data_IF_675008979028
#
_entry.id   IF_675008979028
#
_cell.length_a   1.000
_cell.length_b   1.000
_cell.length_c   1.000
_cell.angle_alpha   90.00
_cell.angle_beta   90.00
_cell.angle_gamma   90.00
#
_symmetry.space_group_name_H-M   'P 1'
#
loop_
_entity.id
_entity.type
_entity.pdbx_description
1 polymer ?
#
# COMPACT_ATOMS: atom_id res chain seq x y z
N UNK A 1 -11.50 -3.01 10.78
CA UNK A 1 -10.19 -2.31 11.43
C UNK A 1 -9.76 -1.68 10.32
N UNK A 2 -9.44 0.05 10.76
CA UNK A 2 -8.69 0.56 9.66
C UNK A 2 -6.92 -0.39 9.53
N UNK A 3 -6.67 -0.51 8.51
CA UNK A 3 -4.85 -0.61 8.73
C UNK A 3 -4.07 0.13 6.71
N UNK A 4 -3.25 0.41 7.53
CA UNK A 4 -1.83 0.89 6.52
C UNK A 4 -1.02 0.05 6.42
N UNK A 5 -0.63 -1.05 5.97
CA UNK A 5 0.08 -1.53 5.59
C UNK A 5 1.41 -1.42 4.32
N UNK A 6 2.43 -1.01 4.67
CA UNK A 6 3.51 -0.61 3.68
C UNK A 6 4.96 -1.24 3.50
N UNK A 7 5.48 -0.92 2.60
CA UNK A 7 7.05 -1.26 1.99
C UNK A 7 7.18 -0.24 1.48
N UNK A 8 8.45 0.72 2.31
CA UNK A 8 9.13 2.09 1.65
C UNK A 8 10.48 1.63 1.83
N UNK A 9 11.13 2.98 1.22
CA UNK A 9 12.51 3.00 1.10
C UNK A 9 13.38 2.81 2.40
N UNK A 10 12.86 2.72 3.32
CA UNK A 10 13.99 2.74 4.71
C UNK A 10 13.94 1.14 5.18
N UNK A 11 13.39 0.56 4.49
CA UNK A 11 13.11 -0.89 4.67
C UNK A 11 13.14 -2.19 3.55
N UNK A 12 13.35 -1.43 2.72
CA UNK A 12 13.35 -2.42 0.87
C UNK A 12 14.47 -1.80 0.15
N UNK A 13 15.01 -2.34 -0.49
CA UNK A 13 16.17 -2.06 -1.81
C UNK A 13 15.67 -1.90 -2.50
N UNK A 14 16.11 -0.75 -3.60
CA UNK A 14 15.37 -0.16 -4.56
C UNK A 14 15.15 -1.23 -5.57
N UNK A 15 15.40 -2.81 -6.09
CA UNK A 15 15.39 -3.37 -6.84
C UNK A 15 13.97 -4.01 -6.02
N UNK A 16 13.81 -4.32 -4.89
CA UNK A 16 12.52 -5.20 -3.97
C UNK A 16 11.09 -3.99 -4.42
N UNK A 17 11.37 -2.70 -4.24
CA UNK A 17 10.59 -1.62 -4.01
C UNK A 17 10.12 -1.59 -5.99
N UNK A 18 11.26 -1.84 -6.77
CA UNK A 18 10.73 -1.83 -8.00
C UNK A 18 9.45 -3.21 -8.80
N UNK A 19 10.38 -4.00 -7.73
CA UNK A 19 9.01 -5.54 -7.72
C UNK A 19 7.71 -4.89 -7.18
N UNK A 20 8.04 -4.64 -6.42
CA UNK A 20 6.35 -4.17 -5.73
C UNK A 20 5.66 -2.94 -6.21
N UNK A 21 5.81 -1.87 -6.75
CA UNK A 21 5.48 -1.30 -7.76
C UNK A 21 3.94 -1.97 -8.75
N UNK A 22 3.00 -1.14 -8.53
CA UNK A 22 1.78 -1.54 -9.34
C UNK A 22 1.45 -0.45 -10.70
N UNK A 23 1.15 -1.05 -11.43
CA UNK A 23 1.18 -0.42 -12.94
C UNK A 23 -0.30 0.03 -12.73
N UNK A 24 -0.35 1.31 -13.01
CA UNK A 24 -2.26 2.03 -13.24
C UNK A 24 -2.64 1.17 -14.40
N UNK A 25 -2.14 1.11 -14.64
CA UNK A 25 -3.12 0.35 -16.30
C UNK A 25 -4.05 -1.00 -15.75
N UNK A 26 -3.40 -1.78 -14.54
CA UNK A 26 -3.81 -2.76 -13.76
C UNK A 26 -4.26 -2.51 -12.37
N UNK A 27 -4.09 -1.41 -12.06
CA UNK A 27 -4.33 -1.01 -10.83
C UNK A 27 -6.39 -1.41 -10.41
N UNK A 28 -7.36 -1.44 -11.38
CA UNK A 28 -8.60 -1.47 -11.05
C UNK A 28 -9.00 -2.59 -10.15
N UNK A 29 -8.32 -3.59 -11.61
CA UNK A 29 -8.62 -5.18 -11.40
C UNK A 29 -7.84 -6.12 -10.19
N UNK A 30 -6.53 -5.13 -9.76
CA UNK A 30 -6.03 -5.16 -8.95
C UNK A 30 -6.53 -5.23 -7.51
N UNK A 31 -7.13 -4.33 -7.48
CA UNK A 31 -7.88 -3.73 -6.24
C UNK A 31 -9.39 -4.80 -5.78
N UNK A 32 -10.01 -4.74 -6.97
CA UNK A 32 -11.08 -5.74 -7.09
C UNK A 32 -10.14 -6.91 -6.83
N UNK A 33 -9.46 -7.76 -7.05
CA UNK A 33 -9.25 -8.82 -7.02
C UNK A 33 -8.85 -9.04 -5.05
N UNK A 34 -8.23 -8.24 -4.94
CA UNK A 34 -7.47 -7.70 -3.13
C UNK A 34 -8.50 -8.25 -2.54
N UNK A 35 -9.90 -7.09 -2.80
CA UNK A 35 -10.66 -6.98 -2.08
C UNK A 35 -11.58 -8.52 -1.68
N UNK A 36 -11.75 -8.93 -3.04
CA UNK A 36 -12.03 -10.46 -2.56
C UNK A 36 -11.24 -11.15 -2.18
N UNK A 37 -9.95 -11.42 -2.62
CA UNK A 37 -9.23 -12.68 -1.92
C UNK A 37 -9.29 -12.31 -0.63
N UNK A 38 -8.95 -11.05 -0.04
CA UNK A 38 -8.28 -10.63 1.26
C UNK A 38 -9.67 -10.55 2.26
N UNK A 39 -10.77 -10.46 1.56
CA UNK A 39 -12.42 -10.76 2.29
C UNK A 39 -12.35 -9.23 3.11
N UNK A 40 -12.18 -8.24 2.33
CA UNK A 40 -11.67 -6.57 3.02
C UNK A 40 -13.39 -6.08 2.44
N UNK A 41 -13.70 -4.59 3.14
CA UNK A 41 -14.71 -4.11 2.77
C UNK A 41 -14.13 -3.18 1.80
N UNK A 42 -13.35 -1.99 2.58
CA UNK A 42 -12.89 -1.06 1.68
C UNK A 42 -11.23 -1.80 1.50
N UNK A 43 -10.28 -1.37 0.43
CA UNK A 43 -9.18 -1.06 -0.36
C UNK A 43 -8.64 -0.36 -1.14
N UNK A 44 -7.21 0.10 -1.14
CA UNK A 44 -6.75 1.30 -1.71
C UNK A 44 -5.56 1.00 -1.93
N UNK A 45 -4.33 1.43 -2.30
CA UNK A 45 -3.07 1.43 -3.07
C UNK A 45 -2.31 2.33 -3.19
N UNK A 46 -1.60 2.82 -2.90
CA UNK A 46 -0.57 3.87 -3.05
C UNK A 46 0.80 3.61 -3.70
N UNK A 47 1.42 3.28 -4.80
CA UNK A 47 2.14 2.88 -5.29
C UNK A 47 2.62 4.06 -5.81
N UNK A 48 4.17 4.31 -5.28
CA UNK A 48 5.29 5.03 -6.05
C UNK A 48 6.72 4.39 -6.32
N UNK A 49 7.24 5.45 -6.63
CA UNK A 49 8.68 4.38 -6.57
C UNK A 49 9.69 4.67 -5.62
N UNK A 50 9.20 5.37 -4.41
CA UNK A 50 9.56 5.24 -3.07
C UNK A 50 8.77 4.34 -2.05
N UNK A 51 7.42 3.86 -2.61
CA UNK A 51 6.79 3.25 -1.29
C UNK A 51 5.52 2.51 -2.00
N UNK A 52 5.46 1.52 -1.43
CA UNK A 52 4.02 0.34 -2.18
C UNK A 52 3.06 0.74 -0.23
N UNK A 53 1.89 1.02 -0.64
CA UNK A 53 1.14 1.25 0.56
C UNK A 53 -0.18 0.41 0.36
N UNK A 54 -0.81 -0.26 0.98
CA UNK A 54 -2.14 -0.70 0.88
C UNK A 54 -2.65 0.11 2.33
N UNK A 55 -3.53 0.57 1.98
CA UNK A 55 -4.84 0.52 3.17
C UNK A 55 -6.27 0.31 2.57
N UNK A 56 -6.47 -0.11 4.10
CA UNK A 56 -8.01 -0.94 3.84
C UNK A 56 -8.61 -1.14 5.29
N UNK A 57 -9.84 -1.50 4.77
CA UNK A 57 -10.85 -1.14 6.24
C UNK A 57 -11.33 -2.79 6.22
N UNK A 58 -11.02 -3.87 7.36
CA UNK A 58 -11.50 -4.84 7.63
C UNK A 58 -10.34 -5.66 8.46
N UNK A 59 -10.95 -6.74 8.37
CA UNK A 59 -9.80 -7.95 9.38
C UNK A 59 -8.94 -8.48 8.63
N UNK A 60 -7.93 -8.53 9.08
CA UNK A 60 -7.13 -9.15 7.57
C UNK A 60 -5.03 -9.19 8.62
N UNK A 61 -4.88 -10.17 8.84
CA UNK A 61 -3.82 -10.45 9.47
C UNK A 61 -2.30 -10.10 8.24
N UNK A 62 -1.45 -9.32 8.91
CA UNK A 62 -0.36 -9.21 8.13
C UNK A 62 0.52 -10.42 7.33
N UNK A 63 0.02 -11.80 7.73
CA UNK A 63 0.60 -12.97 7.22
C UNK A 63 -0.13 -12.74 5.74
N UNK A 64 -1.60 -12.66 5.82
CA UNK A 64 -2.22 -12.83 4.81
C UNK A 64 -2.20 -11.50 4.06
N UNK A 65 -1.93 -10.49 4.04
CA UNK A 65 -1.65 -8.90 3.04
C UNK A 65 -0.05 -9.45 2.48
N UNK A 66 0.51 -9.91 2.85
CA UNK A 66 2.08 -10.77 3.13
C UNK A 66 2.19 -11.80 1.80
N UNK A 67 1.12 -12.65 2.01
CA UNK A 67 0.77 -13.63 0.96
C UNK A 67 0.37 -12.98 -0.05
N UNK A 68 -0.50 -12.41 -0.04
CA UNK A 68 -1.31 -11.97 -1.43
C UNK A 68 -0.24 -10.82 -2.19
N UNK A 69 0.36 -10.07 -1.36
CA UNK A 69 1.08 -9.72 -1.82
C UNK A 69 2.49 -10.30 -2.81
N UNK A 70 3.33 -11.31 -2.06
CA UNK A 70 4.14 -11.89 -2.43
C UNK A 70 3.46 -13.29 -3.73
N UNK A 71 1.88 -13.39 -3.91
CA UNK A 71 1.94 -14.03 -4.77
C UNK A 71 1.71 -13.11 -6.13
N UNK A 72 0.96 -12.00 -5.53
CA UNK A 72 0.59 -11.26 -6.65
C UNK A 72 2.09 -10.60 -7.24
N UNK A 73 3.31 -10.66 -6.70
CA UNK A 73 4.21 -10.05 -7.72
C UNK A 73 5.32 -10.99 -7.54
N UNK A 74 5.13 -12.15 -7.83
CA UNK A 74 5.44 -13.46 -7.66
C UNK A 74 7.03 -13.41 -7.39
N UNK A 75 7.41 -12.83 -5.86
CA UNK A 75 8.05 -13.21 -5.01
C UNK A 75 8.23 -13.69 -3.73
N UNK A 76 9.12 -13.85 -2.98
CA UNK A 76 8.69 -14.94 -1.99
C UNK A 76 8.79 -14.37 -0.84
N UNK A 77 7.70 -14.83 -0.28
CA UNK A 77 7.56 -14.21 0.97
C UNK A 77 8.49 -13.90 2.22
N UNK A 78 9.23 -14.43 2.28
CA UNK A 78 10.90 -14.38 3.05
C UNK A 78 11.12 -12.96 2.84
N UNK A 79 11.43 -12.18 1.38
CA UNK A 79 11.83 -11.13 0.97
C UNK A 79 11.12 -10.15 1.46
N UNK A 80 9.77 -10.25 1.98
CA UNK A 80 8.80 -9.38 2.38
C UNK A 80 8.90 -9.05 3.83
N UNK A 81 8.88 -10.78 4.70
CA UNK A 81 8.71 -10.91 6.07
C UNK A 81 9.68 -9.84 7.00
N UNK A 82 10.86 -9.27 6.62
CA UNK A 82 10.85 -8.12 7.71
C UNK A 82 11.43 -6.95 6.88
N UNK A 83 10.30 -6.65 6.10
CA UNK A 83 10.80 -4.91 5.17
C UNK A 83 9.74 -4.25 4.90
N UNK A 84 8.51 -4.57 6.02
CA UNK A 84 7.11 -3.94 6.16
C UNK A 84 6.89 -3.35 7.62
N UNK A 85 5.63 -2.92 7.31
CA UNK A 85 5.24 -1.91 8.47
C UNK A 85 3.72 -2.36 8.43
N UNK A 86 3.10 -2.44 9.62
CA UNK A 86 1.54 -2.12 10.33
C UNK A 86 1.23 -1.56 11.15
N UNK A 87 0.52 -0.26 10.52
CA UNK A 87 -0.66 0.37 11.54
C UNK A 87 -1.85 0.23 11.45
N UNK A 88 -2.54 0.24 12.53
CA UNK A 88 -4.06 -0.15 13.09
C UNK A 88 -4.47 1.18 13.42
N UNK A 89 -5.90 1.35 12.89
CA UNK A 89 -6.53 2.30 13.45
C UNK A 89 -6.18 3.73 13.56
N UNK A 90 -5.94 3.98 15.13
CA UNK A 90 -5.57 5.38 15.16
C UNK A 90 -4.08 6.05 14.48
N UNK A 91 -2.94 4.69 14.52
CA UNK A 91 -1.50 4.64 14.16
C UNK A 91 -2.15 4.73 12.32
N UNK A 92 -2.67 4.33 12.04
CA UNK A 92 -2.96 4.15 10.35
C UNK A 92 -3.45 5.07 10.01
N UNK A 93 -4.20 6.29 10.48
CA UNK A 93 -4.48 7.59 10.49
C UNK A 93 -3.10 8.07 10.12
N UNK A 94 -2.28 8.16 11.86
CA UNK A 94 -1.49 9.37 11.49
C UNK A 94 -0.55 9.12 10.72
N UNK A 95 -0.17 7.81 10.35
CA UNK A 95 0.74 7.40 9.03
C UNK A 95 0.49 8.06 8.31
N UNK A 96 -1.00 8.02 7.58
CA UNK A 96 -1.70 8.42 6.69
C UNK A 96 -0.82 9.81 6.21
N UNK A 97 -1.40 10.53 7.34
CA UNK A 97 -1.42 12.02 7.79
C UNK A 97 0.25 12.39 7.07
N UNK A 98 1.29 11.96 8.02
CA UNK A 98 2.28 11.98 7.93
C UNK A 98 2.70 11.75 6.49
N UNK A 99 2.38 10.63 5.76
CA UNK A 99 2.96 10.62 4.36
C UNK A 99 2.24 11.76 3.09
N UNK A 100 1.10 11.83 3.78
CA UNK A 100 -0.06 12.98 3.02
C UNK A 100 0.93 14.07 3.28
N UNK A 101 0.87 14.46 4.20
CA UNK A 101 1.86 16.17 4.44
C UNK A 101 3.45 16.14 3.90
N UNK A 102 3.72 14.70 3.47
CA UNK A 102 5.38 14.94 2.79
C UNK A 102 6.25 14.40 3.89
N UNK A 103 5.89 14.30 5.06
CA UNK A 103 6.54 14.18 6.09
C UNK A 103 7.53 12.79 6.22
N UNK A 104 7.26 11.60 5.84
CA UNK A 104 7.62 10.48 5.50
C UNK A 104 8.36 10.59 3.88
N UNK A 105 8.75 11.82 2.74
CA UNK A 105 8.86 12.04 1.83
C UNK A 105 10.62 12.06 1.50
N UNK A 106 11.74 11.25 0.61
CA UNK A 106 12.95 11.19 0.87
C UNK A 106 13.18 13.01 0.05
N UNK A 107 12.15 13.64 -0.45
CA UNK A 107 12.65 15.04 -0.31
C UNK A 107 11.05 15.66 0.60
N UNK A 108 11.39 16.53 2.01
CA UNK A 108 10.70 16.97 2.51
C UNK A 108 9.89 18.00 2.45
N UNK A 109 8.85 17.71 2.28
CA UNK A 109 7.40 18.63 1.73
C UNK A 109 7.28 18.42 0.24
N UNK A 110 7.34 17.51 -1.07
CA UNK A 110 7.26 17.15 -2.01
C UNK A 110 5.70 17.34 -2.23
N UNK A 111 5.31 17.96 -2.91
CA UNK A 111 3.53 18.25 -2.76
C UNK A 111 3.13 17.55 -3.66
N UNK A 112 3.36 16.43 -4.76
CA UNK A 112 2.80 15.04 -5.17
C UNK A 112 2.64 14.08 -4.61
N UNK A 113 2.77 13.77 -3.02
CA UNK A 113 2.17 12.45 -2.50
C UNK A 113 1.04 12.91 -1.98
N UNK A 114 0.69 13.94 -1.68
CA UNK A 114 -0.78 14.27 -1.28
C UNK A 114 -1.72 14.31 -2.85
N UNK A 115 -1.46 14.62 -3.93
CA UNK A 115 -1.95 14.27 -5.38
C UNK A 115 -2.50 12.88 -5.35
N UNK A 116 -0.66 12.16 -4.88
CA UNK A 116 -1.15 10.64 -5.28
C UNK A 116 -1.73 9.63 -4.46
N UNK A 117 -2.10 9.96 -3.37
CA UNK A 117 -3.37 9.70 -2.13
C UNK A 117 -4.37 10.28 -2.93
N UNK A 118 -4.22 11.46 -3.15
CA UNK A 118 -6.04 11.77 -3.83
C UNK A 118 -6.68 10.56 -4.92
N UNK A 119 -5.45 10.35 -6.20
CA UNK A 119 -5.16 9.30 -6.90
C UNK A 119 -5.62 8.37 -6.41
N UNK A 120 -5.05 7.78 -5.75
CA UNK A 120 -5.37 5.91 -5.66
C UNK A 120 -6.91 6.16 -4.40
N UNK A 121 -6.90 7.15 -4.31
CA UNK A 121 -8.42 7.08 -3.33
C UNK A 121 -9.78 7.13 -4.43
N UNK A 122 -9.44 8.18 -5.63
CA UNK A 122 -10.58 7.91 -6.69
C UNK A 122 -10.28 6.94 -7.80
N UNK A 123 -9.39 6.09 -7.81
CA UNK A 123 -9.16 4.91 -8.53
C UNK A 123 -9.69 3.97 -7.87
N UNK A 124 -9.63 3.57 -6.43
CA UNK A 124 -10.35 2.68 -6.02
C UNK A 124 -11.87 3.31 -5.53
N UNK A 125 -12.17 4.24 -5.48
CA UNK A 125 -13.48 4.67 -5.24
C UNK A 125 -14.34 4.31 -6.79
N UNK A 126 -13.63 4.74 -8.29
CA UNK A 126 -14.11 4.19 -9.31
C UNK A 126 -14.20 2.91 -9.54
N UNK A 127 -12.91 1.35 -8.87
CA UNK A 127 -13.14 0.29 -8.44
C UNK A 127 -14.31 -0.53 -8.09
N UNK A 128 -15.01 0.51 -7.39
CA UNK A 128 -15.97 -0.24 -6.13
C UNK A 128 -15.56 -0.45 -4.81
N UNK A 129 -14.31 -0.19 -4.86
CA UNK A 129 -13.33 -1.12 -3.32
C UNK A 129 -12.91 0.01 -2.45
#
# INVERSE_FOLDING_TARGET
>A
MLTAFGINHRTASVDLRGKLSFSPALMEKVLQDAQSILHVREITILSTCNRTEIYLYGDVSDHHLISWLAMIKGTEINNLSNCFYSFKDEDAIKHMIEVASGMDSLILGEPQIFGQIKSAFLVAKEAGT
#
